data_IF_513134051509
#
_entry.id   IF_513134051509
#
_cell.length_a   1.000
_cell.length_b   1.000
_cell.length_c   1.000
_cell.angle_alpha   90.00
_cell.angle_beta   90.00
_cell.angle_gamma   90.00
#
_symmetry.space_group_name_H-M   'P 1'
#
loop_
_entity.id
_entity.type
_entity.pdbx_description
1 polymer ?
#
# COMPACT_ATOMS: atom_id res chain seq x y z
N UNK A 1 3.68 -0.61 28.70
CA UNK A 1 5.39 -0.02 28.20
C UNK A 1 4.45 1.03 27.25
N UNK A 2 5.76 2.03 27.09
CA UNK A 2 5.68 3.61 26.99
C UNK A 2 5.52 3.04 25.34
N UNK A 3 4.55 3.79 24.41
CA UNK A 3 4.60 3.52 22.99
C UNK A 3 5.29 4.37 22.66
N UNK A 4 6.27 3.12 21.20
CA UNK A 4 7.41 3.83 20.62
C UNK A 4 7.18 5.26 20.05
N UNK A 5 7.86 6.12 20.30
CA UNK A 5 8.85 7.29 19.39
C UNK A 5 8.20 7.62 18.14
N UNK A 6 7.73 8.57 17.27
CA UNK A 6 7.95 8.24 15.84
C UNK A 6 9.14 8.46 15.20
N UNK A 7 9.83 9.08 16.18
CA UNK A 7 11.92 9.07 15.95
C UNK A 7 11.94 7.32 16.12
N UNK A 8 11.46 6.48 17.27
CA UNK A 8 12.17 4.95 17.17
C UNK A 8 11.39 4.38 15.97
N UNK A 9 10.17 4.81 16.14
CA UNK A 9 9.48 4.08 14.70
C UNK A 9 10.24 4.18 12.94
N UNK A 10 10.78 5.33 12.74
CA UNK A 10 11.00 5.90 11.70
C UNK A 10 13.00 5.16 11.50
N UNK A 11 13.63 4.97 12.71
CA UNK A 11 14.49 4.29 12.52
C UNK A 11 14.50 2.69 12.42
N UNK A 12 13.38 2.41 12.88
CA UNK A 12 13.29 0.92 12.38
C UNK A 12 12.78 0.15 10.90
N UNK A 13 12.66 1.76 10.13
CA UNK A 13 11.89 1.70 9.10
C UNK A 13 13.09 1.60 7.76
N UNK A 14 12.45 1.16 6.75
CA UNK A 14 13.50 0.09 5.51
C UNK A 14 13.08 1.93 4.39
N UNK A 15 14.21 2.08 4.24
CA UNK A 15 13.95 3.19 3.34
C UNK A 15 13.46 2.81 1.80
N UNK A 16 12.47 3.94 1.76
CA UNK A 16 11.44 3.70 0.17
C UNK A 16 12.04 2.61 -1.28
N UNK A 17 13.57 3.36 -0.94
CA UNK A 17 14.10 3.15 -2.45
C UNK A 17 14.25 1.28 -2.63
N UNK A 18 14.42 0.39 -1.08
CA UNK A 18 14.33 -0.40 -1.34
C UNK A 18 13.69 -1.38 -0.02
N UNK A 19 12.45 -0.76 0.01
CA UNK A 19 11.13 -0.93 1.27
C UNK A 19 10.69 -2.44 -0.14
N UNK A 20 9.87 -1.96 -1.48
CA UNK A 20 9.18 -2.98 -2.03
C UNK A 20 10.18 -4.39 -2.07
N UNK A 21 11.51 -4.52 -2.17
CA UNK A 21 12.06 -5.87 -2.27
C UNK A 21 12.38 -6.06 -1.15
N UNK A 22 12.20 -5.34 -0.16
CA UNK A 22 12.42 -5.83 1.07
C UNK A 22 10.82 -6.59 1.60
N UNK A 23 9.97 -5.92 1.69
CA UNK A 23 9.08 -6.73 2.04
C UNK A 23 8.13 -7.23 0.92
N UNK A 24 8.38 -7.28 0.09
CA UNK A 24 8.21 -8.83 -1.03
C UNK A 24 8.27 -9.96 -0.42
N UNK A 25 7.42 -10.93 -0.74
CA UNK A 25 7.01 -12.56 -0.71
C UNK A 25 8.58 -13.18 -0.94
N UNK A 26 9.31 -14.26 -0.42
CA UNK A 26 10.36 -14.78 -0.53
C UNK A 26 10.49 -15.13 -1.82
N UNK A 27 9.47 -15.48 -2.25
CA UNK A 27 9.37 -16.17 -4.08
C UNK A 27 9.70 -15.07 -4.63
N UNK A 28 9.09 -13.30 -4.88
CA UNK A 28 9.13 -12.17 -5.72
C UNK A 28 10.75 -12.32 -5.52
N UNK A 29 11.28 -12.33 -4.44
CA UNK A 29 12.83 -11.53 -3.80
C UNK A 29 13.33 -13.15 -5.20
N UNK A 30 13.14 -13.98 -4.39
CA UNK A 30 13.89 -14.86 -5.69
C UNK A 30 13.57 -14.26 -6.99
N UNK A 31 12.51 -14.57 -7.47
CA UNK A 31 12.55 -14.35 -8.85
C UNK A 31 13.18 -12.82 -9.45
N UNK A 32 13.05 -11.89 -8.42
CA UNK A 32 13.88 -10.64 -8.63
C UNK A 32 15.19 -10.90 -8.56
N UNK A 33 15.88 -12.18 -8.08
CA UNK A 33 17.56 -12.34 -8.02
C UNK A 33 17.72 -13.07 -9.52
N UNK A 34 16.86 -13.99 -10.07
CA UNK A 34 17.27 -14.42 -11.07
C UNK A 34 16.91 -14.28 -12.34
N UNK A 35 16.09 -12.66 -12.37
CA UNK A 35 16.64 -11.47 -13.37
C UNK A 35 17.52 -11.36 -13.53
N UNK A 36 18.33 -11.64 -15.34
CA UNK A 36 19.37 -10.91 -15.96
C UNK A 36 19.68 -9.67 -15.52
N UNK A 37 21.10 -9.34 -14.73
CA UNK A 37 21.37 -7.98 -14.61
C UNK A 37 22.14 -7.49 -15.88
N UNK A 38 22.14 -5.94 -16.57
CA UNK A 38 22.76 -5.14 -17.78
C UNK A 38 24.29 -5.80 -17.45
N UNK A 39 25.19 -6.34 -16.47
CA UNK A 39 26.10 -6.67 -16.17
C UNK A 39 26.39 -7.81 -16.83
N UNK A 40 25.49 -8.87 -16.71
CA UNK A 40 25.65 -10.54 -17.08
C UNK A 40 25.33 -10.57 -18.81
N UNK A 41 24.29 -9.75 -18.74
CA UNK A 41 24.10 -9.29 -20.38
C UNK A 41 24.91 -8.91 -20.80
N UNK A 42 25.80 -7.63 -20.81
CA UNK A 42 26.64 -7.17 -21.48
C UNK A 42 27.91 -8.41 -21.41
N UNK A 43 28.21 -9.52 -20.82
CA UNK A 43 29.45 -10.07 -20.83
C UNK A 43 28.97 -11.41 -22.03
N UNK A 44 27.25 -11.43 -21.85
CA UNK A 44 26.99 -12.56 -22.76
C UNK A 44 26.95 -11.81 -24.60
N UNK A 45 26.25 -10.57 -24.26
CA UNK A 45 26.25 -10.43 -25.61
C UNK A 45 27.89 -9.79 -26.53
N UNK A 46 28.93 -9.63 -25.04
CA UNK A 46 30.39 -9.53 -25.98
C UNK A 46 30.92 -10.95 -26.58
N UNK A 47 30.16 -11.76 -25.89
CA UNK A 47 31.00 -13.60 -26.53
C UNK A 47 30.11 -13.58 -27.61
N UNK A 48 28.53 -13.82 -27.60
CA UNK A 48 27.77 -13.36 -28.99
C UNK A 48 28.35 -12.54 -29.90
N UNK A 49 28.68 -11.23 -30.40
CA UNK A 49 29.51 -10.69 -30.91
C UNK A 49 30.38 -11.21 -31.42
N UNK A 50 31.32 -11.59 -30.81
CA UNK A 50 32.78 -12.54 -31.20
C UNK A 50 31.97 -13.72 -32.11
N UNK A 51 31.27 -14.45 -31.65
CA UNK A 51 30.60 -15.64 -32.51
C UNK A 51 29.68 -15.36 -33.81
N UNK A 52 29.78 -14.15 -34.22
CA UNK A 52 29.06 -13.30 -35.48
C UNK A 52 27.86 -13.72 -35.09
N UNK A 53 27.06 -13.71 -34.05
CA UNK A 53 25.63 -14.11 -34.22
C UNK A 53 24.89 -12.35 -34.05
N UNK A 54 23.81 -12.31 -34.94
CA UNK A 54 23.33 -11.49 -35.45
C UNK A 54 23.06 -10.07 -34.34
N UNK A 55 23.52 -9.02 -34.50
CA UNK A 55 23.33 -7.68 -33.67
C UNK A 55 22.04 -7.61 -32.98
N UNK A 56 21.03 -7.22 -34.15
CA UNK A 56 19.66 -6.92 -34.14
C UNK A 56 19.15 -7.74 -33.18
N UNK A 57 19.54 -9.47 -33.17
CA UNK A 57 18.51 -10.43 -32.07
C UNK A 57 18.97 -10.38 -30.81
N UNK A 58 20.47 -9.65 -30.59
CA UNK A 58 20.64 -9.58 -28.95
C UNK A 58 20.17 -7.97 -28.79
N UNK A 59 19.94 -7.12 -29.34
CA UNK A 59 19.15 -5.93 -28.59
C UNK A 59 18.01 -6.36 -28.70
N UNK A 60 17.17 -6.69 -29.33
CA UNK A 60 16.07 -6.83 -29.05
C UNK A 60 15.70 -8.08 -27.98
N UNK A 61 16.55 -9.10 -27.82
CA UNK A 61 16.34 -9.49 -26.00
C UNK A 61 16.63 -8.97 -25.16
N UNK A 62 17.69 -7.76 -25.36
CA UNK A 62 18.55 -7.14 -24.22
C UNK A 62 16.68 -6.38 -24.21
N UNK A 63 16.42 -5.93 -25.13
CA UNK A 63 15.18 -4.92 -24.83
C UNK A 63 14.01 -5.63 -23.88
N UNK A 64 13.86 -6.48 -24.10
CA UNK A 64 12.92 -7.36 -23.90
C UNK A 64 12.73 -7.88 -22.09
N UNK A 65 14.21 -8.10 -21.76
CA UNK A 65 14.46 -8.50 -20.95
C UNK A 65 14.58 -7.26 -19.57
N UNK A 66 15.08 -6.06 -20.04
CA UNK A 66 15.19 -5.01 -19.25
C UNK A 66 13.49 -4.41 -18.88
N UNK A 67 12.24 -4.67 -19.82
CA UNK A 67 10.86 -4.50 -20.24
C UNK A 67 10.62 -4.82 -18.59
N UNK A 68 10.92 -6.77 -18.66
CA UNK A 68 10.84 -7.53 -17.60
C UNK A 68 11.21 -7.23 -16.51
N UNK A 69 12.36 -6.67 -16.25
CA UNK A 69 12.51 -6.47 -15.13
C UNK A 69 12.01 -5.24 -14.53
N UNK A 70 11.93 -4.06 -15.62
CA UNK A 70 11.35 -2.28 -14.98
C UNK A 70 9.55 -2.85 -14.99
N UNK A 71 8.88 -3.45 -15.33
CA UNK A 71 7.90 -3.97 -15.27
C UNK A 71 8.02 -4.99 -14.26
N UNK A 72 8.40 -5.57 -13.60
CA UNK A 72 8.40 -6.51 -12.73
C UNK A 72 8.93 -5.27 -11.10
N UNK A 73 9.78 -4.75 -11.33
CA UNK A 73 9.83 -3.95 -10.33
C UNK A 73 8.92 -2.51 -9.92
N UNK A 74 8.59 -2.60 -11.00
CA UNK A 74 7.18 -1.54 -10.76
C UNK A 74 5.95 -2.51 -10.28
N UNK A 75 5.63 -3.84 -10.46
CA UNK A 75 4.71 -4.36 -10.17
C UNK A 75 5.04 -4.70 -8.57
N UNK A 76 6.17 -4.68 -7.76
CA UNK A 76 6.58 -4.63 -6.70
C UNK A 76 6.00 -3.53 -5.91
N UNK A 77 6.49 -2.32 -6.57
CA UNK A 77 6.30 -0.68 -6.27
C UNK A 77 5.20 -1.27 -5.99
N UNK A 78 3.83 -1.34 -7.19
CA UNK A 78 2.62 -1.05 -6.67
C UNK A 78 1.97 -1.84 -5.39
N UNK A 79 2.70 -3.46 -5.44
CA UNK A 79 2.23 -4.33 -4.48
C UNK A 79 2.88 -3.40 -2.95
N UNK A 80 3.78 -3.04 -2.77
CA UNK A 80 4.12 -1.72 -1.88
C UNK A 80 3.02 -0.60 -1.26
N UNK A 81 3.08 -0.20 -2.45
CA UNK A 81 1.98 0.62 -2.15
C UNK A 81 0.13 0.66 -1.71
N UNK A 82 -0.28 -0.82 -2.32
CA UNK A 82 -1.46 -1.33 -1.85
C UNK A 82 -0.86 -1.71 -0.11
N UNK A 83 -0.22 -2.33 0.36
CA UNK A 83 0.07 -2.32 1.21
C UNK A 83 -0.07 -1.66 2.27
N UNK A 84 0.87 -0.55 2.06
CA UNK A 84 0.43 1.30 2.84
C UNK A 84 -0.95 1.68 2.67
N UNK A 85 -1.61 0.96 1.86
CA UNK A 85 -3.34 1.67 1.73
C UNK A 85 -4.07 0.87 2.43
N UNK A 86 -3.78 -0.20 2.31
CA UNK A 86 -4.27 -1.78 3.91
C UNK A 86 -3.56 -1.43 4.83
N UNK A 87 -3.28 -0.54 5.24
CA UNK A 87 -2.28 -0.23 6.91
C UNK A 87 -2.06 -1.27 7.34
N UNK A 88 -0.90 -2.17 6.41
CA UNK A 88 -0.50 -3.29 6.78
C UNK A 88 1.08 -3.27 7.20
N UNK A 89 1.45 -1.77 6.00
CA UNK A 89 2.80 -1.42 6.57
C UNK A 89 2.30 0.58 6.78
N UNK A 90 3.38 1.34 7.68
CA UNK A 90 3.10 2.84 7.19
C UNK A 90 4.42 3.68 6.72
N UNK A 91 4.12 4.42 6.52
CA UNK A 91 5.30 4.99 6.20
C UNK A 91 5.70 6.19 7.13
N UNK A 92 6.61 6.77 7.28
CA UNK A 92 7.11 7.79 8.07
C UNK A 92 8.66 8.34 7.40
N UNK A 93 8.51 9.93 7.51
CA UNK A 93 9.30 10.84 6.69
C UNK A 93 9.41 12.07 7.40
N UNK A 94 10.60 12.48 6.84
CA UNK A 94 10.79 14.66 7.12
C UNK A 94 9.66 15.50 6.36
N UNK A 95 9.18 15.91 6.99
CA UNK A 95 8.38 17.22 5.92
C UNK A 95 9.62 18.01 5.97
N UNK A 96 9.91 18.46 4.43
CA UNK A 96 11.15 19.83 4.32
C UNK A 96 10.04 20.70 3.47
N UNK A 97 9.03 20.78 3.35
CA UNK A 97 8.25 21.79 2.75
C UNK A 97 7.07 22.26 3.42
N UNK A 98 6.17 23.22 3.50
CA UNK A 98 6.66 24.39 3.70
C UNK A 98 7.87 24.47 4.59
N UNK A 99 7.66 23.67 5.88
CA UNK A 99 8.12 23.83 7.03
C UNK A 99 9.02 22.73 7.20
N UNK A 100 10.86 22.72 7.44
CA UNK A 100 10.90 21.83 7.97
C UNK A 100 10.83 21.04 9.30
N UNK A 101 10.45 19.62 9.37
CA UNK A 101 10.03 19.14 10.69
C UNK A 101 11.45 18.82 11.39
N UNK A 102 11.68 18.96 12.52
CA UNK A 102 12.15 18.43 13.56
C UNK A 102 12.61 17.10 13.67
N UNK A 103 11.41 16.46 13.43
CA UNK A 103 10.86 15.09 13.90
C UNK A 103 10.43 14.22 12.78
N UNK A 104 10.73 12.87 12.74
CA UNK A 104 9.63 11.95 11.16
C UNK A 104 8.51 12.51 11.87
N UNK A 105 7.52 12.28 10.64
CA UNK A 105 5.84 12.18 10.88
C UNK A 105 5.58 11.54 9.73
N UNK A 106 4.13 10.71 10.44
CA UNK A 106 3.46 9.88 9.83
C UNK A 106 3.34 10.41 8.30
N UNK A 107 3.32 9.66 7.55
CA UNK A 107 2.96 10.00 5.82
C UNK A 107 1.59 8.86 5.47
N UNK A 108 0.34 9.70 5.55
CA UNK A 108 -1.18 9.44 5.20
C UNK A 108 -0.93 8.81 3.53
N UNK A 109 -1.55 7.39 4.02
CA UNK A 109 -1.33 6.37 3.03
C UNK A 109 -2.22 7.18 1.48
N UNK A 110 -3.43 7.78 1.55
CA UNK A 110 -3.70 8.45 0.29
C UNK A 110 -2.68 9.28 -0.64
N UNK A 111 -1.89 9.79 0.18
CA UNK A 111 -1.00 10.73 -0.49
C UNK A 111 0.08 10.19 -1.93
N UNK A 112 -0.11 8.32 -1.17
CA UNK A 112 0.60 7.92 -2.78
C UNK A 112 -0.06 7.59 -3.58
N UNK A 113 -1.54 7.07 -3.72
CA UNK A 113 -2.82 7.26 -4.67
C UNK A 113 -2.50 8.39 -5.60
N UNK A 114 -2.60 9.36 -5.04
CA UNK A 114 -2.63 10.70 -5.87
C UNK A 114 -0.98 11.11 -6.51
N UNK A 115 0.00 10.80 -5.98
CA UNK A 115 1.19 11.74 -6.10
C UNK A 115 2.06 10.52 -6.82
N UNK A 116 2.95 9.99 -7.43
CA UNK A 116 4.25 9.42 -7.71
C UNK A 116 5.68 9.71 -6.89
N UNK A 117 5.67 9.04 -5.49
CA UNK A 117 7.05 9.07 -5.02
C UNK A 117 8.31 8.79 -6.04
N UNK A 118 9.48 9.92 -5.75
CA UNK A 118 10.47 9.33 -6.47
C UNK A 118 11.06 8.51 -5.32
N UNK A 119 11.03 7.16 -5.47
CA UNK A 119 11.40 6.21 -5.17
C UNK A 119 13.17 6.08 -5.10
N UNK A 120 14.33 6.95 -5.70
CA UNK A 120 15.59 7.06 -5.86
C UNK A 120 15.91 7.82 -4.52
N UNK A 121 15.19 8.87 -4.54
CA UNK A 121 15.44 9.94 -3.70
C UNK A 121 14.69 9.98 -2.22
N UNK A 122 13.92 8.96 -2.35
CA UNK A 122 13.19 8.47 -1.15
C UNK A 122 12.01 9.56 -0.77
N UNK A 123 11.53 10.47 -1.52
CA UNK A 123 10.97 11.73 -1.44
C UNK A 123 9.52 11.50 -1.75
N UNK A 124 8.53 12.96 -1.89
CA UNK A 124 6.69 12.47 -1.83
C UNK A 124 6.73 13.84 -2.00
N UNK A 125 6.54 14.56 -2.77
CA UNK A 125 5.40 15.81 -2.98
C UNK A 125 4.10 15.68 -3.35
N UNK A 126 3.36 15.95 -2.54
CA UNK A 126 1.88 16.08 -1.95
C UNK A 126 1.25 16.98 -1.47
N UNK A 127 0.29 17.81 -2.01
CA UNK A 127 -0.90 18.58 -1.54
C UNK A 127 -0.07 19.94 -1.26
N UNK A 128 1.08 20.36 -1.85
CA UNK A 128 2.46 21.56 -1.41
C UNK A 128 2.96 21.13 -0.38
N UNK A 129 2.85 19.38 0.46
CA UNK A 129 3.98 19.32 0.87
C UNK A 129 5.39 18.39 0.39
N UNK A 130 6.80 18.62 1.06
CA UNK A 130 7.02 17.52 0.53
C UNK A 130 7.81 16.94 1.47
N UNK A 131 8.16 15.91 1.75
CA UNK A 131 8.47 14.73 2.46
C UNK A 131 9.79 14.10 1.89
N UNK A 132 10.50 13.94 2.80
CA UNK A 132 12.09 13.79 2.30
C UNK A 132 12.48 12.23 3.29
N UNK A 133 13.19 11.06 3.08
CA UNK A 133 13.92 10.33 3.89
C UNK A 133 12.83 9.45 4.38
N UNK A 134 11.80 8.90 3.23
CA UNK A 134 11.11 8.21 3.80
C UNK A 134 11.12 6.84 3.67
N UNK A 135 10.68 6.05 5.14
CA UNK A 135 11.41 5.08 5.31
C UNK A 135 9.95 4.45 5.99
N UNK A 136 9.53 2.83 5.47
CA UNK A 136 8.38 1.75 5.37
C UNK A 136 8.44 1.25 6.64
N UNK A 137 7.51 1.10 7.44
CA UNK A 137 7.75 0.04 8.49
C UNK A 137 6.75 -0.85 8.95
N UNK A 138 6.70 -2.57 9.20
CA UNK A 138 5.89 -2.70 10.08
C UNK A 138 5.10 -2.82 10.83
N UNK A 139 4.30 -2.31 10.91
CA UNK A 139 4.13 -2.56 12.13
C UNK A 139 3.49 -3.64 13.02
N UNK A 140 3.44 -4.49 12.65
CA UNK A 140 2.78 -6.04 13.05
C UNK A 140 4.24 -6.74 14.13
N UNK A 141 5.24 -6.24 13.20
CA UNK A 141 6.38 -6.58 13.96
C UNK A 141 6.34 -5.77 15.60
N UNK A 142 6.05 -4.07 15.85
CA UNK A 142 5.86 -3.93 17.18
C UNK A 142 5.23 -3.83 17.83
N UNK A 143 5.65 -4.85 19.08
CA UNK A 143 4.54 -5.38 20.22
C UNK A 143 4.33 -3.94 20.53
N UNK A 144 3.34 -3.95 20.94
CA UNK A 144 2.25 -2.70 21.65
C UNK A 144 1.88 -2.00 20.69
N UNK A 145 1.58 -1.96 19.75
CA UNK A 145 1.55 -0.96 18.41
C UNK A 145 0.29 -0.86 17.74
N UNK A 146 -0.55 0.15 19.08
CA UNK A 146 -1.70 0.17 18.88
C UNK A 146 -1.96 0.94 17.29
N UNK A 147 -3.27 0.08 16.23
CA UNK A 147 -3.35 0.86 15.26
C UNK A 147 -3.95 1.84 15.34
N UNK A 148 -3.45 2.83 14.35
CA UNK A 148 -4.01 4.02 14.51
C UNK A 148 -5.68 3.93 14.76
N UNK A 149 -6.10 4.23 15.87
CA UNK A 149 -7.77 4.13 16.19
C UNK A 149 -8.33 4.83 15.17
N UNK A 150 -9.15 3.55 14.76
CA UNK A 150 -10.45 3.12 13.30
C UNK A 150 -11.02 4.41 13.91
N UNK A 151 -10.67 5.62 12.79
CA UNK A 151 -11.27 7.19 12.83
C UNK A 151 -12.85 6.93 13.79
N UNK A 152 -12.73 7.83 14.59
CA UNK A 152 -14.34 8.02 15.66
C UNK A 152 -15.53 6.68 14.64
N UNK A 153 -15.82 5.67 15.47
CA UNK A 153 -16.36 4.46 14.81
C UNK A 153 -17.53 4.78 13.22
N UNK A 154 -17.99 5.44 13.40
CA UNK A 154 -18.48 6.28 11.87
C UNK A 154 -18.15 7.00 10.98
N UNK A 155 -16.82 6.85 11.28
CA UNK A 155 -15.82 7.79 9.99
C UNK A 155 -16.00 6.52 8.93
N UNK A 156 -16.31 7.90 7.09
CA UNK A 156 -16.45 6.77 6.31
C UNK A 156 -15.19 5.45 6.11
N UNK A 157 -13.62 5.90 6.70
CA UNK A 157 -12.59 4.93 6.67
C UNK A 157 -12.81 3.66 7.94
N UNK A 158 -13.72 3.80 8.73
CA UNK A 158 -14.07 2.73 9.97
C UNK A 158 -14.76 1.80 9.68
N UNK A 159 -15.98 2.53 8.34
CA UNK A 159 -17.19 2.11 7.82
C UNK A 159 -16.37 0.52 6.51
N UNK A 160 -15.89 1.77 5.78
CA UNK A 160 -15.58 0.84 4.79
C UNK A 160 -13.80 -0.31 4.89
N UNK A 161 -13.26 -0.16 6.09
CA UNK A 161 -12.39 -1.08 6.42
C UNK A 161 -13.73 -2.62 6.86
N UNK A 162 -14.47 -1.95 8.16
CA UNK A 162 -15.09 -2.93 8.46
C UNK A 162 -16.12 -3.50 7.50
N UNK A 163 -16.27 -3.51 6.45
CA UNK A 163 -17.06 -3.89 5.30
C UNK A 163 -16.52 -4.72 4.70
N UNK A 164 -14.76 -4.45 4.05
CA UNK A 164 -13.90 -5.55 3.79
C UNK A 164 -13.51 -6.39 4.64
N UNK A 165 -13.13 -6.22 6.05
CA UNK A 165 -13.37 -7.42 7.32
C UNK A 165 -14.14 -8.24 7.35
N UNK A 166 -15.70 -8.08 7.30
CA UNK A 166 -17.04 -9.03 7.23
C UNK A 166 -16.79 -9.67 5.70
N UNK A 167 -16.47 -9.05 4.60
CA UNK A 167 -16.33 -9.75 3.50
C UNK A 167 -15.10 -10.97 3.43
N UNK A 168 -14.06 -10.38 3.75
CA UNK A 168 -13.12 -11.00 4.09
C UNK A 168 -13.33 -12.44 5.06
N UNK A 169 -14.26 -12.26 5.56
CA UNK A 169 -14.52 -13.28 7.01
C UNK A 169 -16.24 -14.50 6.54
N UNK A 170 -16.01 -13.90 4.97
CA UNK A 170 -17.20 -14.14 4.30
C UNK A 170 -18.77 -14.01 4.61
N UNK A 171 -18.97 -13.16 5.28
CA UNK A 171 -20.30 -13.06 5.86
C UNK A 171 -20.60 -12.24 4.37
N UNK A 172 -21.92 -12.73 4.21
CA UNK A 172 -22.41 -12.69 2.87
C UNK A 172 -23.55 -10.92 2.74
N UNK A 173 -22.96 -10.26 3.24
CA UNK A 173 -23.43 -8.82 2.81
C UNK A 173 -23.73 -8.63 1.62
N UNK A 174 -23.63 -8.55 0.54
CA UNK A 174 -24.19 -8.36 -0.72
C UNK A 174 -25.72 -9.44 -0.82
N UNK A 175 -25.95 -10.23 -0.33
CA UNK A 175 -26.93 -10.96 -0.02
C UNK A 175 -28.17 -10.80 1.07
N UNK A 176 -27.95 -10.11 2.13
CA UNK A 176 -28.46 -9.89 3.05
C UNK A 176 -29.46 -8.99 2.49
N UNK A 177 -30.53 -8.64 3.64
CA UNK A 177 -31.86 -7.44 3.46
C UNK A 177 -30.78 -6.10 3.72
N UNK A 178 -31.35 -5.10 3.16
CA UNK A 178 -30.27 -3.61 3.56
C UNK A 178 -30.18 -3.49 5.02
N UNK A 179 -31.45 -3.47 5.70
CA UNK A 179 -31.14 -3.41 7.21
C UNK A 179 -30.85 -4.29 7.98
N UNK A 180 -30.85 -5.28 7.96
CA UNK A 180 -29.56 -6.43 7.99
C UNK A 180 -28.63 -6.78 7.64
N UNK A 181 -27.60 -5.57 6.78
CA UNK A 181 -26.23 -5.78 6.45
C UNK A 181 -25.91 -4.88 7.33
N UNK A 182 -26.69 -3.27 7.43
CA UNK A 182 -26.46 -2.47 8.72
C UNK A 182 -26.03 -2.42 10.09
N UNK A 183 -27.30 -3.25 10.12
CA UNK A 183 -27.34 -3.41 11.65
C UNK A 183 -26.11 -4.40 11.52
N UNK A 184 -25.33 -5.62 10.75
CA UNK A 184 -24.21 -6.27 11.01
C UNK A 184 -23.12 -5.73 11.10
N UNK A 185 -22.59 -4.46 10.38
CA UNK A 185 -21.39 -3.60 10.33
C UNK A 185 -22.01 -2.62 11.42
N UNK A 186 -23.12 -2.14 12.38
CA UNK A 186 -23.27 -1.19 13.37
C UNK A 186 -22.77 -2.04 14.79
N UNK A 187 -23.52 -3.58 14.57
CA UNK A 187 -22.77 -4.62 15.81
C UNK A 187 -21.56 -4.47 15.84
N UNK A 188 -20.79 -4.87 14.29
CA UNK A 188 -19.32 -5.10 14.37
C UNK A 188 -18.20 -3.83 15.30
N UNK A 189 -18.77 -2.48 14.93
CA UNK A 189 -18.41 -0.92 15.22
C UNK A 189 -18.66 -0.70 16.70
N UNK A 190 -19.66 -1.39 16.92
CA UNK A 190 -20.38 -1.32 18.57
C UNK A 190 -21.04 -0.59 18.78
N UNK A 191 -22.75 -1.21 19.46
CA UNK A 191 -24.14 -0.91 19.55
C UNK A 191 -24.03 0.75 20.08
N UNK A 192 -23.05 1.28 20.79
CA UNK A 192 -23.23 2.85 21.32
C UNK A 192 -22.63 4.19 20.36
N UNK A 193 -23.88 4.13 19.88
CA UNK A 193 -23.70 5.55 18.52
C UNK A 193 -24.31 6.52 18.60
N UNK A 194 -24.05 8.30 19.22
CA UNK A 194 -24.79 8.89 19.47
C UNK A 194 -25.20 9.44 17.74
N UNK A 195 -26.48 10.01 18.09
CA UNK A 195 -27.55 10.59 16.91
C UNK A 195 -25.93 11.49 15.90
N UNK A 196 -25.65 11.40 14.96
CA UNK A 196 -25.13 12.24 13.90
C UNK A 196 -23.77 11.13 13.85
N UNK A 197 -23.32 10.17 14.50
CA UNK A 197 -22.03 9.42 14.83
C UNK A 197 -21.69 8.98 12.76
N UNK A 198 -22.60 8.89 12.15
CA UNK A 198 -22.37 8.77 10.73
C UNK A 198 -22.95 6.83 10.65
N UNK A 199 -23.33 6.67 11.32
CA UNK A 199 -23.51 4.83 11.22
C UNK A 199 -25.30 4.91 11.59
N UNK A 200 -25.58 6.14 10.66
CA UNK A 200 -27.06 5.84 10.31
C UNK A 200 -27.85 4.66 9.45
N UNK A 201 -28.65 4.34 9.49
CA UNK A 201 -29.58 3.09 8.29
C UNK A 201 -29.65 4.28 7.09
N UNK A 202 -29.80 5.27 7.09
CA UNK A 202 -29.67 6.32 5.71
C UNK A 202 -28.02 6.61 4.95
N UNK A 203 -27.21 6.59 5.64
CA UNK A 203 -25.64 6.74 5.68
C UNK A 203 -24.90 5.28 4.88
N UNK A 204 -25.58 4.55 6.21
CA UNK A 204 -24.08 2.47 5.82
C UNK A 204 -24.59 2.42 4.30
N UNK A 205 -25.95 2.39 3.63
CA UNK A 205 -25.80 1.93 2.22
C UNK A 205 -25.21 2.03 1.35
N UNK A 206 -24.71 3.78 1.20
CA UNK A 206 -23.74 4.20 0.13
C UNK A 206 -22.45 3.71 0.55
N UNK A 207 -22.06 3.06 1.47
CA UNK A 207 -20.72 2.73 1.58
C UNK A 207 -21.11 1.00 1.11
N UNK A 208 -22.25 0.57 1.57
CA UNK A 208 -22.21 -0.73 1.02
C UNK A 208 -22.68 -1.25 -0.70
N UNK A 209 -22.94 0.18 -1.28
CA UNK A 209 -23.07 0.16 -2.91
C UNK A 209 -21.72 -0.16 -3.60
N UNK A 210 -20.83 0.45 -2.64
CA UNK A 210 -19.12 0.70 -3.14
C UNK A 210 -18.75 -0.69 -3.36
N UNK A 211 -19.24 -1.78 -2.60
CA UNK A 211 -18.61 -3.17 -2.50
C UNK A 211 -19.56 -4.15 -3.10
N UNK A 212 -21.28 -3.41 -3.22
CA UNK A 212 -22.03 -4.35 -3.41
C UNK A 212 -22.88 -3.76 -4.26
N UNK A 213 -22.45 -3.58 -5.78
CA UNK A 213 -23.26 -2.53 -6.45
C UNK A 213 -24.29 -3.26 -7.28
N UNK A 214 -24.61 -4.72 -7.02
CA UNK A 214 -25.94 -5.76 -7.80
C UNK A 214 -27.10 -5.69 -6.44
N UNK A 215 -27.08 -4.74 -5.28
CA UNK A 215 -28.09 -4.89 -4.63
C UNK A 215 -29.28 -4.32 -5.43
N UNK A 216 -30.16 -5.01 -5.79
CA UNK A 216 -31.72 -5.12 -6.49
C UNK A 216 -31.70 -4.85 -7.92
N UNK A 217 -30.84 -5.70 -8.48
CA UNK A 217 -31.07 -5.66 -10.19
C UNK A 217 -31.77 -6.84 -10.14
N UNK A 218 -32.21 -7.88 -9.18
CA UNK A 218 -33.22 -9.01 -9.38
C UNK A 218 -34.32 -8.35 -8.36
N UNK A 219 -35.61 -7.50 -8.75
CA UNK A 219 -36.96 -8.10 -8.15
C UNK A 219 -37.78 -7.86 -9.99
#
# INVERSE_FOLDING_TARGET
MANPTTRQLWNLGIPLDSAWLKFASAEMRRLHSELPTLAKFNREAKADLKAGAGLNKLMQSAVSQMHSRVNFEHSLRELLLDQLFNSELSAFGFRTSPSVSRSPVRIEADLFDNHTPDWKRETLNARGREYAEIRIVDLTQIQDFQRPRTGRKGSAAAIRSTIEDLLAEGVPLCGMRRDEACNVIIARLGSNHPDGSGLSLTNLPKYILEYCPKRGLDN
#
